data_IF_631873576017
#
_entry.id   IF_631873576017
#
_cell.length_a   1.000
_cell.length_b   1.000
_cell.length_c   1.000
_cell.angle_alpha   90.00
_cell.angle_beta   90.00
_cell.angle_gamma   90.00
#
_symmetry.space_group_name_H-M   'P 1'
#
loop_
_entity.id
_entity.type
_entity.pdbx_description
1 polymer ?
#
# COMPACT_ATOMS: atom_id res chain seq x y z
N UNK A 1 0.24 -10.59 8.61
CA UNK A 1 1.52 -9.81 8.11
C UNK A 1 2.13 -8.34 8.34
N UNK A 2 3.51 -7.79 8.35
CA UNK A 2 3.55 -6.53 9.41
C UNK A 2 3.72 -5.95 8.38
N UNK A 3 3.72 -5.85 7.20
CA UNK A 3 3.59 -4.47 5.90
C UNK A 3 2.80 -3.52 5.88
N UNK A 4 1.89 -3.13 6.75
CA UNK A 4 1.15 -1.90 7.37
C UNK A 4 2.26 -1.49 8.58
N UNK A 5 2.73 -1.91 9.53
CA UNK A 5 3.62 -1.16 10.48
C UNK A 5 5.07 -0.70 9.57
N UNK A 6 5.37 -2.11 8.42
CA UNK A 6 7.00 -1.40 8.36
C UNK A 6 6.57 -0.22 7.45
N UNK A 7 5.84 -0.13 6.59
CA UNK A 7 5.26 1.19 5.67
C UNK A 7 4.88 2.66 6.24
N UNK A 8 4.81 1.99 7.99
CA UNK A 8 4.75 3.65 8.53
C UNK A 8 6.51 4.04 9.08
N UNK A 9 7.23 3.34 8.79
CA UNK A 9 8.65 3.57 8.59
C UNK A 9 9.09 4.21 7.61
N UNK A 10 9.78 4.90 7.34
CA UNK A 10 10.48 5.61 6.08
C UNK A 10 11.37 4.52 5.58
N UNK A 11 11.34 4.44 4.25
CA UNK A 11 12.18 4.05 3.29
C UNK A 11 12.62 2.59 3.33
N UNK A 12 11.79 1.83 4.31
CA UNK A 12 11.82 0.31 4.46
C UNK A 12 11.71 -0.36 3.36
N UNK A 13 12.63 -0.25 2.12
CA UNK A 13 12.51 -0.72 0.94
C UNK A 13 12.84 -2.59 0.77
N UNK A 14 13.65 -2.55 0.87
CA UNK A 14 14.26 -3.77 1.19
C UNK A 14 13.50 -4.69 1.96
N UNK A 15 12.93 -4.13 3.19
CA UNK A 15 12.57 -5.00 4.11
C UNK A 15 10.77 -5.66 3.55
N UNK A 16 10.01 -4.45 3.16
CA UNK A 16 9.33 -4.58 2.42
C UNK A 16 9.33 -5.67 1.73
N UNK A 17 10.15 -5.67 0.73
CA UNK A 17 10.73 -6.61 -0.39
C UNK A 17 10.65 -7.89 0.12
N UNK A 18 11.42 -8.81 1.40
CA UNK A 18 11.47 -9.23 2.23
C UNK A 18 10.61 -9.96 2.50
N UNK A 19 9.75 -9.35 2.95
CA UNK A 19 8.34 -9.64 3.31
C UNK A 19 7.31 -10.24 2.51
N UNK A 20 7.42 -9.70 1.49
CA UNK A 20 6.52 -10.21 0.33
C UNK A 20 7.08 -11.83 -0.07
N UNK A 21 8.44 -11.47 -0.23
CA UNK A 21 9.23 -13.07 -0.67
C UNK A 21 8.65 -14.06 0.22
N UNK A 22 8.97 -13.75 1.55
CA UNK A 22 8.50 -14.12 2.79
C UNK A 22 7.06 -15.02 2.43
N UNK A 23 6.42 -14.11 2.61
CA UNK A 23 4.84 -14.40 2.00
C UNK A 23 4.52 -15.26 1.05
N UNK A 24 4.86 -15.13 -0.23
CA UNK A 24 4.80 -15.52 -1.28
C UNK A 24 4.96 -16.76 -1.28
N UNK A 25 6.61 -17.23 -1.03
CA UNK A 25 7.47 -18.44 0.00
C UNK A 25 6.68 -19.46 1.24
N UNK A 26 5.83 -18.87 1.53
CA UNK A 26 4.77 -19.81 2.89
C UNK A 26 3.43 -20.05 2.16
N UNK A 27 3.28 -20.24 0.94
CA UNK A 27 1.99 -20.34 0.39
C UNK A 27 0.73 -19.72 0.62
N UNK A 28 1.11 -18.80 1.16
CA UNK A 28 -0.53 -18.21 1.88
C UNK A 28 -1.01 -17.17 0.08
N UNK A 29 -2.53 -17.16 0.63
CA UNK A 29 -3.09 -16.31 -0.48
C UNK A 29 -2.62 -15.19 -0.60
N UNK A 30 -2.45 -15.33 -2.40
CA UNK A 30 -1.98 -14.20 -2.68
C UNK A 30 -2.77 -12.83 -3.22
N UNK A 31 -4.60 -13.88 -3.18
CA UNK A 31 -5.55 -12.35 -3.01
C UNK A 31 -5.48 -11.37 -1.84
N UNK A 32 -4.95 -12.24 -1.03
CA UNK A 32 -5.24 -10.81 0.42
C UNK A 32 -3.72 -10.26 0.05
N UNK A 33 -2.69 -10.42 -0.08
CA UNK A 33 -1.69 -9.99 -0.37
C UNK A 33 -2.29 -8.62 -1.27
N UNK A 34 -2.85 -9.13 -2.67
CA UNK A 34 -3.22 -8.13 -3.25
C UNK A 34 -4.16 -7.20 -3.20
N UNK A 35 -5.29 -7.38 -2.04
CA UNK A 35 -5.76 -6.61 -1.09
C UNK A 35 -5.38 -5.48 -0.32
N UNK A 36 -4.06 -6.34 0.59
CA UNK A 36 -3.28 -5.70 1.20
C UNK A 36 -2.67 -4.61 0.73
N UNK A 37 -1.81 -4.71 -0.51
CA UNK A 37 -0.94 -3.71 -1.05
C UNK A 37 -2.25 -2.32 -1.43
N UNK A 38 -3.65 -3.44 -2.00
CA UNK A 38 -4.66 -1.63 -2.81
C UNK A 38 -4.98 -1.11 -1.43
N UNK A 39 -4.77 -1.65 0.01
CA UNK A 39 -5.69 -0.92 0.84
C UNK A 39 -4.22 0.22 1.33
N UNK A 40 -3.38 -0.32 1.50
CA UNK A 40 -2.16 0.12 1.49
C UNK A 40 -2.40 1.81 0.67
N UNK A 41 -2.42 1.70 -0.30
CA UNK A 41 -2.06 2.45 -1.83
C UNK A 41 -3.31 3.61 -0.91
N UNK A 42 -4.22 3.05 -0.54
CA UNK A 42 -5.89 3.68 -0.46
C UNK A 42 -5.26 4.60 0.43
N UNK A 43 -4.65 3.76 1.77
CA UNK A 43 -4.24 4.61 2.90
C UNK A 43 -3.14 5.88 3.21
N UNK A 44 -2.58 5.72 1.91
CA UNK A 44 -1.52 7.19 1.35
C UNK A 44 -1.79 7.73 0.42
N UNK A 45 -1.42 9.44 0.84
CA UNK A 45 -1.59 10.54 0.15
C UNK A 45 -0.98 9.67 -1.56
N UNK A 46 -2.13 10.12 -2.88
CA UNK A 46 -1.87 9.36 -3.88
C UNK A 46 -1.83 10.70 -5.10
N UNK A 47 -0.70 10.70 -5.74
CA UNK A 47 -0.66 11.15 -7.13
C UNK A 47 -0.63 9.72 -8.00
N UNK A 48 -1.01 10.85 -9.36
CA UNK A 48 -1.42 10.09 -10.54
C UNK A 48 -0.36 8.85 -11.07
N UNK A 49 1.08 9.09 -10.23
CA UNK A 49 2.11 8.61 -11.10
C UNK A 49 1.91 7.10 -9.69
N UNK A 50 1.80 7.15 -8.80
CA UNK A 50 1.44 6.19 -8.02
C UNK A 50 0.34 5.58 -8.47
N UNK A 51 -0.48 5.60 -8.44
CA UNK A 51 -1.90 5.10 -9.03
C UNK A 51 -0.98 4.55 -10.20
N UNK A 52 -0.70 4.81 -10.59
CA UNK A 52 -0.84 4.42 -12.27
C UNK A 52 0.46 2.89 -11.86
N UNK A 53 1.37 3.22 -11.08
CA UNK A 53 2.55 2.85 -10.87
C UNK A 53 1.73 1.26 -10.40
N UNK A 54 0.79 1.19 -9.30
CA UNK A 54 0.54 0.00 -8.80
C UNK A 54 -0.77 -0.55 -9.53
N UNK A 55 -1.39 0.12 -10.49
CA UNK A 55 -2.59 -0.41 -11.30
C UNK A 55 -2.04 -1.26 -12.32
N UNK A 56 -0.71 -1.11 -13.33
CA UNK A 56 0.32 -1.14 -13.98
C UNK A 56 0.64 -2.62 -12.85
N UNK A 57 0.99 -2.63 -11.58
CA UNK A 57 1.36 -3.52 -11.31
C UNK A 57 0.83 -4.67 -10.92
N UNK A 58 -0.48 -4.41 -10.86
CA UNK A 58 -1.73 -5.26 -10.39
C UNK A 58 -1.92 -5.73 -12.09
N UNK A 59 -2.18 -5.15 -13.50
CA UNK A 59 -2.61 -6.04 -14.12
C UNK A 59 -1.83 -6.81 -15.24
N UNK A 60 -0.36 -6.30 -14.76
CA UNK A 60 1.26 -7.46 -14.94
C UNK A 60 0.65 -8.27 -14.89
N UNK A 61 0.42 -8.52 -12.92
CA UNK A 61 0.60 -9.45 -12.07
C UNK A 61 -1.04 -10.52 -12.74
N UNK A 62 -1.96 -10.08 -13.04
CA UNK A 62 -3.00 -10.56 -13.28
C UNK A 62 -2.77 -11.60 -14.58
N UNK A 63 -1.75 -11.17 -16.10
CA UNK A 63 -1.12 -12.15 -16.75
C UNK A 63 -0.18 -12.66 -16.03
N UNK A 64 1.05 -12.86 -15.36
CA UNK A 64 1.74 -13.32 -14.83
C UNK A 64 1.92 -14.60 -13.22
N UNK A 65 0.33 -14.44 -12.97
CA UNK A 65 0.61 -15.34 -11.42
C UNK A 65 0.90 -16.39 -11.61
N UNK A 66 1.59 -17.23 -10.63
CA UNK A 66 1.91 -18.13 -10.66
C UNK A 66 3.33 -18.36 -11.21
N UNK A 67 3.89 -17.28 -11.62
CA UNK A 67 5.50 -17.08 -12.68
C UNK A 67 5.98 -16.76 -11.46
N UNK A 68 7.14 -16.93 -11.89
CA UNK A 68 8.59 -16.26 -11.18
C UNK A 68 8.27 -14.51 -11.59
N UNK A 69 8.20 -13.90 -12.59
CA UNK A 69 8.14 -12.85 -12.82
C UNK A 69 6.84 -12.02 -12.33
N UNK A 70 5.80 -12.69 -12.48
CA UNK A 70 4.70 -12.16 -11.54
C UNK A 70 4.91 -12.22 -10.14
N UNK A 71 5.69 -12.98 -9.61
CA UNK A 71 6.26 -12.89 -7.97
C UNK A 71 6.88 -11.32 -7.80
N UNK A 72 8.29 -11.43 -9.22
CA UNK A 72 9.02 -10.03 -8.96
C UNK A 72 7.81 -8.97 -9.34
N UNK A 73 7.15 -8.89 -9.60
CA UNK A 73 5.42 -7.61 -9.85
C UNK A 73 5.35 -7.56 -8.79
N UNK A 74 5.28 -8.51 -7.62
CA UNK A 74 4.64 -8.00 -6.53
C UNK A 74 5.31 -7.42 -5.61
N UNK A 75 6.84 -8.28 -5.62
CA UNK A 75 7.73 -7.26 -4.76
C UNK A 75 8.28 -6.27 -5.21
N UNK A 76 8.19 -6.00 -6.80
CA UNK A 76 8.59 -4.49 -6.90
C UNK A 76 7.39 -3.66 -6.38
N UNK A 77 5.96 -4.26 -6.55
CA UNK A 77 5.12 -3.12 -6.17
C UNK A 77 5.11 -2.83 -4.79
N UNK A 78 5.63 -3.82 -3.64
CA UNK A 78 5.75 -3.33 -2.42
C UNK A 78 6.84 -2.55 -2.26
N UNK A 79 7.76 -2.45 -3.19
CA UNK A 79 9.09 -1.85 -2.55
C UNK A 79 8.89 -0.11 -3.08
N UNK A 80 7.93 -0.55 -3.97
CA UNK A 80 7.71 0.83 -4.57
C UNK A 80 6.90 1.86 -3.75
N UNK A 81 5.51 1.14 -2.88
CA UNK A 81 5.40 1.62 -1.57
C UNK A 81 5.63 2.17 -0.85
N UNK A 82 6.61 1.16 -0.14
CA UNK A 82 7.65 1.45 1.14
C UNK A 82 8.35 2.47 0.63
N UNK A 83 9.35 2.97 -1.15
CA UNK A 83 10.10 3.95 -0.99
C UNK A 83 9.07 5.14 -0.85
N UNK A 84 7.58 5.52 -1.10
CA UNK A 84 6.74 6.21 -1.19
C UNK A 84 6.05 6.35 0.09
N UNK A 85 6.44 5.74 1.35
CA UNK A 85 5.30 5.52 2.56
C UNK A 85 6.45 5.91 3.66
N UNK A 86 6.05 6.51 4.96
CA UNK A 86 4.78 7.05 4.99
C UNK A 86 4.33 8.49 3.88
N UNK A 87 3.56 8.99 3.76
CA UNK A 87 3.01 10.24 3.40
C UNK A 87 2.39 10.75 4.35
N UNK A 88 1.76 11.82 4.20
CA UNK A 88 1.18 13.10 4.88
C UNK A 88 -0.36 12.34 5.92
N UNK A 89 -0.90 11.56 4.32
CA UNK A 89 -2.10 11.16 5.12
C UNK A 89 -3.24 11.73 4.97
N UNK A 90 -3.59 13.01 4.23
CA UNK A 90 -4.02 14.44 4.30
C UNK A 90 -5.20 13.95 4.07
N UNK A 91 -5.83 13.01 2.66
CA UNK A 91 -7.21 12.65 2.49
C UNK A 91 -7.75 12.21 3.47
N UNK A 92 -7.01 10.80 4.37
CA UNK A 92 -7.71 10.73 5.51
C UNK A 92 -7.88 11.53 6.75
N UNK A 93 -6.90 12.73 6.90
CA UNK A 93 -7.80 14.52 7.68
C UNK A 93 -8.74 14.57 7.03
N UNK A 94 -8.72 14.61 6.41
CA UNK A 94 -10.15 15.42 5.76
C UNK A 94 -11.41 14.60 5.30
N UNK A 95 -11.07 13.35 5.10
CA UNK A 95 -11.97 12.63 5.45
C UNK A 95 -12.68 12.61 6.92
N UNK A 96 -11.95 12.21 7.71
CA UNK A 96 -12.23 12.75 9.42
C UNK A 96 -12.72 13.80 9.83
N UNK A 97 -11.88 14.76 9.33
CA UNK A 97 -12.55 16.52 9.89
C UNK A 97 -14.49 16.58 9.06
N UNK A 98 -14.56 16.24 7.87
CA UNK A 98 -15.42 16.24 7.15
C UNK A 98 -17.00 15.67 7.85
N UNK A 99 -16.20 14.21 8.79
CA UNK A 99 -16.99 13.51 9.39
C UNK A 99 -17.63 14.13 10.90
N UNK A 100 -16.14 14.39 11.42
CA UNK A 100 -16.58 15.57 12.49
C UNK A 100 -17.56 16.91 12.52
N UNK A 101 -17.53 17.40 11.45
CA UNK A 101 -18.17 18.25 10.80
C UNK A 101 -19.82 17.98 10.80
N UNK A 102 -20.11 17.34 10.06
CA UNK A 102 -21.22 16.20 9.78
C UNK A 102 -21.78 15.98 11.37
N UNK A 103 -21.41 15.49 12.37
CA UNK A 103 -21.49 15.31 13.40
C UNK A 103 -21.98 16.38 14.80
N UNK A 104 -21.73 17.86 14.03
CA UNK A 104 -21.94 18.90 14.73
C UNK A 104 -20.83 19.17 15.34
N UNK A 105 -19.68 18.68 15.55
CA UNK A 105 -18.69 18.97 16.29
C UNK A 105 -17.56 19.99 16.40
N UNK A 106 -17.23 20.99 17.12
CA UNK A 106 -16.78 21.84 17.34
C UNK A 106 -15.02 21.62 16.76
N UNK A 107 -14.56 22.21 15.73
CA UNK A 107 -12.88 21.80 15.91
C UNK A 107 -12.31 22.76 16.32
N UNK A 108 -11.15 22.74 16.92
CA UNK A 108 -10.20 23.74 17.70
C UNK A 108 -8.92 23.45 16.85
N UNK A 109 -8.44 24.57 16.21
CA UNK A 109 -7.03 24.87 15.78
C UNK A 109 -5.66 24.81 16.77
N UNK A 110 -5.27 23.57 16.87
CA UNK A 110 -4.03 23.60 18.06
C UNK A 110 -2.46 23.82 17.36
#
# INVERSE_FOLDING_TARGET
>A
MELPALLDERQRVDAAGELVVHYLHSGEDVDRLLALLGGLLLREDRNFHTIQAIEAAFSQYASLRGTVAGTHVLIAAARYLAAHCPTMRSQGQTYDIARRLSRGEILHEE
#
